data_IF_573794986685
#
_entry.id   IF_573794986685
#
_cell.length_a   1.000
_cell.length_b   1.000
_cell.length_c   1.000
_cell.angle_alpha   90.00
_cell.angle_beta   90.00
_cell.angle_gamma   90.00
#
_symmetry.space_group_name_H-M   'P 1'
#
loop_
_entity.id
_entity.type
_entity.pdbx_description
1 polymer ?
#
# COMPACT_ATOMS: atom_id res chain seq x y z
N UNK A 1 6.89 -15.84 9.57
CA UNK A 1 6.13 -16.76 9.91
C UNK A 1 4.57 -16.29 10.02
N UNK A 2 3.87 -16.59 9.06
CA UNK A 2 2.21 -16.66 8.62
C UNK A 2 1.61 -16.28 10.12
N UNK A 3 1.60 -17.49 11.00
CA UNK A 3 0.81 -16.80 12.52
C UNK A 3 1.61 -15.77 13.26
N UNK A 4 2.42 -15.44 13.18
CA UNK A 4 3.34 -13.74 14.27
C UNK A 4 2.82 -12.72 13.57
N UNK A 5 2.74 -12.88 11.75
CA UNK A 5 2.38 -12.04 10.99
C UNK A 5 0.53 -11.67 11.08
N UNK A 6 0.16 -12.51 11.43
CA UNK A 6 -1.49 -12.22 11.58
C UNK A 6 -1.37 -11.79 12.84
N UNK A 7 -0.77 -12.03 14.07
CA UNK A 7 -1.00 -11.72 15.43
C UNK A 7 -0.60 -10.11 15.64
N UNK A 8 0.34 -9.90 14.70
CA UNK A 8 0.86 -8.28 14.52
C UNK A 8 -0.28 -7.40 14.09
N UNK A 9 -1.19 -8.19 13.33
CA UNK A 9 -2.23 -7.31 12.73
C UNK A 9 -3.46 -7.66 12.89
N UNK A 10 -3.57 -8.38 14.34
CA UNK A 10 -4.56 -8.69 14.72
C UNK A 10 -4.67 -7.72 16.36
N UNK A 11 -3.30 -7.68 16.31
CA UNK A 11 -3.08 -6.84 18.07
C UNK A 11 -3.50 -5.23 17.32
N UNK A 12 -2.64 -4.68 16.55
CA UNK A 12 -3.27 -3.69 15.58
C UNK A 12 -4.65 -3.26 15.50
N UNK A 13 -5.23 -3.98 15.07
CA UNK A 13 -6.77 -4.14 14.56
C UNK A 13 -7.82 -4.09 16.20
N UNK A 14 -7.33 -4.45 17.01
CA UNK A 14 -7.97 -4.74 18.51
C UNK A 14 -8.02 -3.30 18.87
N UNK A 15 -7.00 -2.84 18.45
CA UNK A 15 -6.63 -1.20 19.26
C UNK A 15 -7.26 -0.33 18.13
N UNK A 16 -8.14 -1.09 16.86
CA UNK A 16 -7.56 0.48 16.14
C UNK A 16 -9.21 0.87 16.18
N UNK A 17 -10.30 0.52 16.72
CA UNK A 17 -11.79 1.02 17.03
C UNK A 17 -11.90 2.08 18.17
N UNK A 18 -10.29 1.74 19.44
CA UNK A 18 -10.09 2.75 20.37
C UNK A 18 -9.11 3.83 20.08
N UNK A 19 -8.28 3.55 18.72
CA UNK A 19 -7.32 4.50 18.32
C UNK A 19 -7.33 6.20 17.89
N UNK A 20 -8.95 5.75 17.21
CA UNK A 20 -9.34 6.71 16.08
C UNK A 20 -9.66 7.79 16.92
N UNK A 21 -10.41 7.75 18.11
CA UNK A 21 -10.36 8.77 18.63
C UNK A 21 -9.10 9.77 18.96
N UNK A 22 -9.32 11.03 18.77
CA UNK A 22 -7.84 12.48 18.92
C UNK A 22 -7.46 12.17 20.61
N UNK A 23 -6.70 10.82 20.75
CA UNK A 23 -5.99 11.14 21.59
C UNK A 23 -4.88 11.75 21.87
N UNK A 24 -4.43 12.67 22.87
CA UNK A 24 -3.35 13.93 23.26
C UNK A 24 -2.08 13.22 22.96
N UNK A 25 -2.06 11.76 23.03
CA UNK A 25 -1.17 11.06 22.80
C UNK A 25 0.05 11.70 21.78
N UNK A 26 0.87 12.28 21.80
CA UNK A 26 2.03 13.15 21.23
C UNK A 26 3.14 11.62 20.14
N UNK A 27 2.93 10.52 19.90
CA UNK A 27 3.49 9.39 19.71
C UNK A 27 2.87 8.44 18.52
N UNK A 28 1.63 8.43 18.60
CA UNK A 28 1.38 7.80 17.58
C UNK A 28 1.65 7.63 16.13
N UNK A 29 2.79 7.26 15.27
CA UNK A 29 2.57 7.87 13.80
C UNK A 29 1.36 7.38 12.91
N UNK A 30 1.14 6.76 13.19
CA UNK A 30 -0.14 5.91 12.51
C UNK A 30 -1.33 5.12 13.19
N UNK A 31 -2.78 5.45 12.67
CA UNK A 31 -3.82 5.16 13.27
C UNK A 31 -4.07 4.09 12.37
N UNK A 32 -5.10 3.15 12.76
CA UNK A 32 -5.67 1.90 12.08
C UNK A 32 -6.93 2.14 11.79
N UNK A 33 -7.89 1.88 11.14
CA UNK A 33 -9.00 1.68 11.26
C UNK A 33 -9.69 0.69 10.17
N UNK A 34 -10.79 -0.27 10.59
CA UNK A 34 -11.39 -1.23 9.80
C UNK A 34 -12.53 -0.63 8.87
N UNK A 35 -12.27 -1.38 7.74
CA UNK A 35 -13.91 -1.22 6.48
C UNK A 35 -13.89 -2.43 5.69
N UNK A 36 -15.22 -2.50 5.42
CA UNK A 36 -15.51 -3.53 4.29
C UNK A 36 -15.63 -3.28 3.13
N UNK A 37 -15.16 -3.86 1.95
CA UNK A 37 -15.47 -3.32 0.76
C UNK A 37 -16.95 -4.22 0.84
N UNK A 38 -17.59 -3.23 -0.25
CA UNK A 38 -19.41 -3.25 -0.28
C UNK A 38 -19.32 -2.93 -2.25
N UNK A 39 -18.65 -2.69 -2.59
CA UNK A 39 -18.09 -2.43 -4.28
C UNK A 39 -16.93 -3.00 -4.76
N UNK A 40 -16.49 -3.43 -5.87
CA UNK A 40 -15.63 -3.44 -6.94
C UNK A 40 -15.24 -3.91 -8.14
N UNK A 41 -14.37 -2.97 -9.10
CA UNK A 41 -14.08 -3.73 -10.74
C UNK A 41 -12.59 -3.94 -10.36
N UNK A 42 -12.52 -5.35 -11.28
CA UNK A 42 -11.47 -5.76 -11.39
C UNK A 42 -11.13 -6.24 -12.71
N UNK A 43 -11.90 -5.98 -13.82
CA UNK A 43 -12.06 -6.44 -15.10
C UNK A 43 -11.65 -5.55 -15.62
N UNK A 44 -10.85 -3.77 -15.82
CA UNK A 44 -10.59 -2.80 -16.11
C UNK A 44 -9.16 -2.52 -16.33
N UNK A 45 -8.46 -1.65 -16.87
CA UNK A 45 -7.34 -0.55 -17.08
C UNK A 45 -7.29 -0.24 -15.74
N UNK A 46 -8.09 0.37 -15.25
CA UNK A 46 -8.83 0.89 -14.48
C UNK A 46 -9.83 0.82 -13.79
N UNK A 47 -9.15 -0.15 -12.78
CA UNK A 47 -9.89 -0.47 -11.40
C UNK A 47 -10.10 0.00 -10.20
N UNK A 48 -11.09 -0.28 -9.72
CA UNK A 48 -11.77 0.39 -8.05
C UNK A 48 -12.08 -0.09 -7.40
N UNK A 49 -11.90 0.00 -5.97
CA UNK A 49 -12.65 -0.69 -4.86
C UNK A 49 -13.86 0.89 -4.05
N UNK A 50 -14.78 0.23 -3.41
CA UNK A 50 -15.45 1.19 -2.44
C UNK A 50 -15.68 0.53 -1.38
N UNK A 51 -15.30 1.49 -0.29
CA UNK A 51 -15.34 0.78 1.27
C UNK A 51 -16.36 1.41 2.13
N UNK A 52 -17.43 0.92 2.50
CA UNK A 52 -18.50 1.34 3.80
C UNK A 52 -17.91 2.44 4.71
N UNK A 53 -16.62 2.94 4.85
CA UNK A 53 -16.45 4.26 5.50
C UNK A 53 -16.40 5.31 4.26
N UNK A 54 -16.18 6.02 5.28
CA UNK A 54 -15.95 7.98 4.75
C UNK A 54 -15.91 9.15 5.60
N UNK A 55 -15.98 10.13 5.15
CA UNK A 55 -15.57 11.26 5.80
C UNK A 55 -16.03 11.63 7.53
N UNK A 56 -17.29 10.90 7.04
CA UNK A 56 -18.15 10.89 8.63
C UNK A 56 -17.25 10.32 9.74
N UNK A 57 -16.52 9.08 9.14
CA UNK A 57 -15.33 8.23 10.42
C UNK A 57 -13.95 8.85 9.95
N UNK A 58 -13.49 10.11 9.28
CA UNK A 58 -12.55 10.93 9.69
C UNK A 58 -12.04 10.25 8.13
N UNK A 59 -12.00 9.84 7.18
CA UNK A 59 -11.35 9.29 6.12
C UNK A 59 -11.20 10.06 5.15
N UNK A 60 -9.97 10.59 4.59
CA UNK A 60 -9.61 11.30 3.79
C UNK A 60 -8.58 11.03 2.62
N UNK A 61 -8.59 11.71 1.54
CA UNK A 61 -8.02 11.33 0.54
C UNK A 61 -6.46 10.93 0.71
N UNK A 62 -5.77 10.23 -0.20
CA UNK A 62 -4.36 9.31 -0.07
C UNK A 62 -4.18 8.61 1.57
N UNK A 63 -4.70 8.58 2.26
CA UNK A 63 -5.04 7.15 3.05
C UNK A 63 -4.51 6.23 2.59
N UNK A 64 -3.83 5.36 3.13
CA UNK A 64 -3.56 3.89 3.10
C UNK A 64 -4.29 2.40 2.84
N UNK A 65 -4.10 1.99 1.97
CA UNK A 65 -5.30 0.90 2.50
C UNK A 65 -4.78 -0.60 2.09
N UNK A 66 -4.63 -1.48 3.28
CA UNK A 66 -4.41 -2.65 3.38
C UNK A 66 -5.20 -3.84 3.53
N UNK A 67 -4.84 -5.20 3.34
CA UNK A 67 -5.94 -6.38 3.46
C UNK A 67 -4.91 -6.91 5.04
N UNK A 68 -5.59 -8.43 5.48
CA UNK A 68 -4.35 -9.21 5.95
C UNK A 68 -3.27 -9.69 5.19
N UNK A 69 -3.50 -9.67 4.27
CA UNK A 69 -2.66 -10.40 3.08
C UNK A 69 -1.59 -9.27 2.38
N UNK A 70 -1.60 -7.97 2.59
CA UNK A 70 -0.81 -6.75 2.09
C UNK A 70 -2.05 -5.90 1.67
N UNK A 71 -1.06 -4.85 0.96
CA UNK A 71 -0.92 -3.25 0.67
C UNK A 71 -2.43 -4.55 -0.38
N UNK A 72 -3.86 -3.14 -0.65
CA UNK A 72 -4.40 -2.94 -1.44
C UNK A 72 -4.61 -1.88 -2.66
N UNK A 73 -4.24 -0.28 -1.65
CA UNK A 73 -4.30 0.26 -2.45
C UNK A 73 -3.80 2.21 -1.52
N UNK A 74 -4.64 2.77 -2.39
CA UNK A 74 -5.32 4.10 -1.37
C UNK A 74 -6.10 4.88 -1.94
N UNK A 75 -6.77 5.48 -0.46
CA UNK A 75 -8.17 6.57 -0.87
C UNK A 75 -7.68 7.36 -2.14
N UNK A 76 -8.77 7.46 -3.15
CA UNK A 76 -8.71 8.49 -3.92
C UNK A 76 -10.06 9.25 -3.88
N UNK A 77 -11.15 9.28 -3.48
CA UNK A 77 -12.24 10.20 -3.32
C UNK A 77 -12.85 9.79 -2.16
N UNK A 78 -13.53 11.05 -1.66
CA UNK A 78 -14.03 10.14 -0.43
C UNK A 78 -15.56 10.98 -0.20
N UNK A 79 -16.78 10.55 0.14
CA UNK A 79 -17.74 10.79 0.37
C UNK A 79 -18.34 10.83 1.46
N UNK A 80 -19.09 11.32 2.29
CA UNK A 80 -20.44 11.42 3.70
C UNK A 80 -19.72 9.97 4.60
N UNK A 81 -20.23 8.97 3.89
CA UNK A 81 -20.29 7.25 4.22
C UNK A 81 -19.43 6.71 3.46
N UNK A 82 -19.08 6.67 2.17
CA UNK A 82 -18.07 6.03 1.21
C UNK A 82 -16.81 6.41 0.71
N UNK A 83 -15.81 5.59 0.78
CA UNK A 83 -14.51 6.35 0.05
C UNK A 83 -14.43 5.27 -1.53
N UNK A 84 -13.66 5.88 -1.80
CA UNK A 84 -13.16 5.15 -3.49
C UNK A 84 -11.38 4.89 -3.01
N UNK A 85 -11.18 3.72 -3.32
CA UNK A 85 -9.90 3.25 -3.37
C UNK A 85 -9.53 2.88 -4.81
N UNK A 86 -7.98 3.28 -5.17
CA UNK A 86 -7.51 3.25 -5.92
C UNK A 86 -6.53 1.70 -5.92
N UNK A 87 -6.59 0.71 -6.25
CA UNK A 87 -6.00 -0.53 -5.82
C UNK A 87 -4.84 -0.78 -7.00
N UNK A 88 -3.81 -1.43 -5.98
CA UNK A 88 -2.35 -1.68 -6.91
C UNK A 88 -2.50 -2.32 -8.27
N UNK A 89 -3.70 -2.70 -8.66
CA UNK A 89 -4.42 -2.94 -9.68
C UNK A 89 -5.18 -2.05 -10.61
N UNK A 90 -4.44 -1.47 -10.66
CA UNK A 90 -5.02 0.34 -11.59
C UNK A 90 -3.80 0.69 -12.04
N UNK A 91 -3.64 0.95 -13.56
CA UNK A 91 -1.98 1.52 -14.30
C UNK A 91 -1.99 3.05 -13.87
N UNK A 92 -3.20 3.73 -13.09
CA UNK A 92 -3.16 5.34 -12.87
C UNK A 92 -1.61 5.15 -11.04
N UNK A 93 -1.98 3.94 -10.38
CA UNK A 93 -1.61 3.91 -9.20
C UNK A 93 0.06 3.74 -9.56
N UNK A 94 1.02 4.47 -8.69
CA UNK A 94 2.32 3.96 -8.30
C UNK A 94 2.29 4.29 -7.17
N UNK A 95 3.15 3.40 -6.56
CA UNK A 95 4.06 3.32 -4.70
C UNK A 95 5.22 3.04 -4.97
N UNK A 96 5.84 3.44 -4.38
CA UNK A 96 7.44 3.31 -3.70
C UNK A 96 7.37 1.96 -2.82
N UNK A 97 8.20 0.93 -3.74
CA UNK A 97 8.32 -0.26 -3.11
C UNK A 97 9.75 -0.48 -2.65
N UNK A 98 10.03 -1.72 -1.91
CA UNK A 98 11.52 -2.12 -1.72
C UNK A 98 12.07 -3.08 -1.48
N UNK A 99 12.71 -4.23 -2.12
CA UNK A 99 13.34 -5.34 -1.42
C UNK A 99 13.57 -5.67 0.14
N UNK A 100 13.01 -5.81 0.58
CA UNK A 100 13.25 -5.87 1.93
C UNK A 100 14.40 -6.67 2.38
N UNK A 101 15.14 -7.69 1.46
CA UNK A 101 16.46 -8.05 1.91
C UNK A 101 17.35 -7.06 1.90
N UNK A 102 17.22 -6.43 1.17
CA UNK A 102 18.83 -5.09 0.98
C UNK A 102 18.14 -3.91 0.48
N UNK A 103 16.78 -3.46 0.99
CA UNK A 103 16.52 -2.17 1.34
C UNK A 103 16.25 -1.47 -0.23
N UNK A 104 17.37 -2.15 -0.98
CA UNK A 104 16.64 -1.09 -2.89
C UNK A 104 15.33 -0.78 -3.22
N UNK A 105 14.93 0.09 -3.21
CA UNK A 105 13.91 0.82 -3.91
C UNK A 105 13.52 1.03 -5.50
N UNK A 106 12.26 1.20 -5.70
CA UNK A 106 11.82 1.33 -7.04
C UNK A 106 10.33 1.85 -6.96
N UNK A 107 9.68 1.84 -7.97
CA UNK A 107 8.40 2.31 -8.49
C UNK A 107 7.77 1.00 -8.97
N UNK A 108 6.78 0.64 -8.14
CA UNK A 108 5.55 -0.39 -8.15
C UNK A 108 4.39 -0.03 -9.16
N UNK A 109 4.09 -0.67 -9.92
CA UNK A 109 2.82 -0.13 -11.25
C UNK A 109 2.46 -1.54 -11.54
N UNK A 110 1.36 -1.51 -11.74
CA UNK A 110 0.91 -2.54 -12.77
C UNK A 110 0.54 -2.35 -13.83
N UNK A 111 0.65 -3.09 -15.05
CA UNK A 111 0.35 -2.82 -16.53
C UNK A 111 -0.52 -2.71 -17.14
N UNK A 112 -1.15 -3.81 -16.33
CA UNK A 112 -2.87 -3.30 -17.16
C UNK A 112 -3.57 -4.98 -17.52
N UNK A 113 -2.48 -6.10 -17.11
CA UNK A 113 -2.88 -7.39 -17.59
C UNK A 113 -3.27 -8.08 -16.32
N UNK A 114 -2.49 -8.97 -16.02
CA UNK A 114 -2.72 -9.98 -15.00
C UNK A 114 -2.98 -9.15 -13.37
N UNK A 115 -3.94 -9.59 -12.73
CA UNK A 115 -4.78 -9.03 -11.54
C UNK A 115 -3.13 -9.05 -10.83
N UNK A 116 -2.78 -10.40 -10.86
CA UNK A 116 -2.13 -11.16 -9.80
C UNK A 116 -0.25 -10.73 -9.54
N UNK A 117 0.39 -9.82 -10.54
CA UNK A 117 1.28 -9.39 -10.59
C UNK A 117 1.68 -7.37 -10.94
N UNK A 118 2.59 -7.28 -10.14
CA UNK A 118 3.12 -6.19 -10.74
C UNK A 118 4.55 -5.74 -10.76
N UNK A 119 4.52 -4.51 -11.40
CA UNK A 119 6.44 -4.47 -11.92
C UNK A 119 6.82 -3.30 -10.75
N UNK A 120 7.95 -3.87 -10.60
CA UNK A 120 8.70 -3.05 -9.74
C UNK A 120 10.02 -2.58 -10.73
N UNK A 121 9.89 -1.18 -11.12
CA UNK A 121 11.13 -0.51 -11.76
C UNK A 121 11.92 0.54 -11.17
N UNK A 122 13.26 0.44 -11.99
CA UNK A 122 14.04 1.34 -11.45
C UNK A 122 14.71 1.19 -10.40
N UNK A 123 15.14 -0.03 -10.18
CA UNK A 123 16.23 -1.11 -9.44
C UNK A 123 17.69 -1.08 -10.01
N UNK A 124 18.76 -0.82 -9.87
CA UNK A 124 20.08 -0.75 -10.34
C UNK A 124 20.35 -1.97 -10.92
N UNK A 125 21.19 -2.09 -11.86
CA UNK A 125 21.28 -3.72 -12.62
C UNK A 125 22.43 -4.57 -11.66
N UNK A 126 22.75 -3.98 -10.94
CA UNK A 126 23.71 -4.76 -9.89
C UNK A 126 23.31 -5.35 -8.37
N UNK A 127 21.79 -4.91 -8.20
CA UNK A 127 21.32 -5.19 -7.16
C UNK A 127 20.91 -6.72 -7.32
N UNK A 128 21.81 -7.80 -6.39
CA UNK A 128 21.23 -8.50 -5.79
C UNK A 128 19.83 -9.38 -5.48
N UNK A 129 19.37 -9.85 -6.65
CA UNK A 129 17.75 -10.31 -6.23
C UNK A 129 17.38 -11.54 -6.96
N UNK A 130 16.63 -12.29 -5.73
CA UNK A 130 16.38 -13.53 -6.36
C UNK A 130 14.75 -13.62 -6.47
N UNK A 131 14.02 -14.82 -7.02
CA UNK A 131 12.84 -15.53 -6.87
C UNK A 131 12.65 -15.68 -5.51
N UNK A 132 11.54 -14.96 -5.12
CA UNK A 132 11.00 -15.17 -4.22
C UNK A 132 11.56 -14.20 -2.79
N UNK A 133 12.28 -13.55 -3.48
CA UNK A 133 12.33 -12.16 -2.15
C UNK A 133 11.34 -11.61 -2.30
N UNK A 134 11.35 -10.36 -0.78
CA UNK A 134 9.88 -9.98 -0.16
C UNK A 134 10.11 -8.71 -0.82
N UNK A 135 8.89 -8.20 -1.12
CA UNK A 135 8.48 -6.79 -1.72
C UNK A 135 7.76 -6.15 -0.71
N UNK A 136 8.03 -5.11 0.08
CA UNK A 136 7.31 -4.48 1.06
C UNK A 136 7.42 -3.00 0.31
N UNK A 137 6.59 -2.32 1.09
CA UNK A 137 6.45 -0.70 1.45
C UNK A 137 7.48 0.01 1.64
N UNK A 138 8.29 1.28 0.84
CA UNK A 138 9.86 1.79 1.09
C UNK A 138 9.65 2.83 2.17
N UNK A 139 7.94 2.93 3.02
CA UNK A 139 8.21 4.21 3.89
C UNK A 139 8.21 5.66 3.22
N UNK A 140 8.85 5.75 1.97
CA UNK A 140 9.11 7.15 1.43
C UNK A 140 8.19 7.74 0.69
N UNK A 141 6.91 7.23 0.63
CA UNK A 141 5.76 8.11 0.84
C UNK A 141 5.19 8.34 1.87
N UNK A 142 4.89 9.24 2.56
CA UNK A 142 3.92 9.73 3.68
C UNK A 142 2.38 9.04 4.06
N UNK A 143 2.27 8.22 2.65
CA UNK A 143 1.09 7.67 2.65
C UNK A 143 0.63 5.82 3.61
N UNK A 144 2.49 5.05 3.15
CA UNK A 144 2.37 4.26 4.01
C UNK A 144 3.37 3.99 4.67
N UNK A 145 3.29 3.00 5.80
CA UNK A 145 4.52 2.74 6.99
C UNK A 145 5.16 2.33 6.46
N UNK A 146 6.49 2.05 6.65
CA UNK A 146 7.65 0.92 6.32
C UNK A 146 6.92 -0.28 6.27
N UNK A 147 7.36 -0.88 5.78
CA UNK A 147 7.30 -2.48 5.64
C UNK A 147 5.85 -3.80 5.51
N UNK A 148 4.75 -2.80 4.66
CA UNK A 148 4.01 -3.68 4.65
C UNK A 148 3.99 -4.18 3.70
N UNK A 149 3.21 -5.53 3.47
CA UNK A 149 3.57 -6.35 2.57
C UNK A 149 2.86 -5.77 1.50
N UNK A 150 3.71 -6.10 0.24
CA UNK A 150 3.34 -6.21 -1.49
C UNK A 150 2.83 -7.45 -1.67
N UNK A 151 4.07 -7.94 -2.11
CA UNK A 151 4.31 -9.45 -2.71
C UNK A 151 5.54 -10.28 -2.65
N UNK A 152 6.27 -11.10 -4.04
CA UNK A 152 7.09 -11.66 -3.59
C UNK A 152 7.38 -11.39 -5.56
N UNK A 153 8.90 -11.39 -5.43
CA UNK A 153 10.24 -11.76 -6.96
C UNK A 153 9.50 -12.87 -7.63
N UNK A 154 8.50 -12.84 -8.74
CA UNK A 154 8.33 -13.99 -9.94
C UNK A 154 9.41 -14.02 -10.72
N UNK A 155 9.95 -13.19 -11.04
CA UNK A 155 11.31 -12.66 -12.47
C UNK A 155 11.85 -11.53 -12.20
N UNK A 156 13.03 -12.03 -12.23
CA UNK A 156 13.71 -10.31 -12.61
C UNK A 156 14.41 -10.03 -13.70
N UNK A 157 14.12 -9.08 -14.64
CA UNK A 157 14.07 -9.11 -16.21
C UNK A 157 15.12 -7.63 -16.23
N UNK A 158 15.91 -7.95 -17.33
CA UNK A 158 17.14 -7.01 -17.54
C UNK A 158 16.72 -6.31 -18.79
N UNK A 159 15.75 -5.30 -18.91
CA UNK A 159 14.88 -4.57 -20.25
C UNK A 159 16.06 -3.23 -20.05
N UNK A 160 16.60 -2.77 -19.34
CA UNK A 160 17.77 -2.10 -20.14
C UNK A 160 19.11 -2.72 -19.35
N UNK A 161 20.15 -1.75 -20.11
CA UNK A 161 21.68 -1.48 -19.74
C UNK A 161 22.15 -1.47 -18.02
N UNK A 162 21.15 -0.19 -17.67
CA UNK A 162 21.51 0.15 -16.61
C UNK A 162 20.19 -0.11 -15.25
N UNK A 163 18.76 -0.41 -14.94
CA UNK A 163 17.90 -1.25 -14.55
C UNK A 163 17.43 -2.35 -14.52
N UNK A 164 16.36 -3.02 -13.67
CA UNK A 164 16.15 -4.20 -13.62
C UNK A 164 15.01 -3.44 -13.62
N UNK A 165 13.78 -4.75 -14.36
CA UNK A 165 12.19 -4.45 -14.11
C UNK A 165 11.84 -5.66 -13.35
N UNK A 166 11.21 -5.62 -12.00
CA UNK A 166 11.06 -6.90 -11.52
C UNK A 166 9.58 -7.52 -11.56
N UNK A 167 8.84 -7.95 -12.09
CA UNK A 167 8.15 -8.97 -11.68
C UNK A 167 7.78 -9.40 -10.27
N UNK A 168 6.63 -9.21 -9.61
CA UNK A 168 6.19 -8.96 -8.16
C UNK A 168 4.75 -9.68 -8.47
N UNK A 169 5.17 -10.82 -7.84
CA UNK A 169 3.75 -11.66 -7.46
C UNK A 169 2.73 -10.90 -5.71
N UNK A 170 1.73 -10.63 -6.35
CA UNK A 170 1.58 -9.71 -5.53
C UNK A 170 0.47 -10.52 -4.06
N UNK A 171 1.20 -10.07 -3.44
CA UNK A 171 0.09 -11.13 -1.60
C UNK A 171 -0.98 -10.66 -1.60
N UNK A 172 -1.65 -9.82 -2.05
CA UNK A 172 -3.24 -9.40 -1.67
C UNK A 172 -4.12 -10.42 -2.92
N UNK A 173 -5.07 -11.10 -2.45
CA UNK A 173 -5.64 -11.77 -3.58
C UNK A 173 -7.02 -11.27 -3.61
N UNK A 174 -6.94 -10.07 -5.17
CA UNK A 174 -8.26 -8.86 -5.00
C UNK A 174 -9.40 -9.93 -5.65
N UNK A 175 -9.82 -10.89 -5.71
CA UNK A 175 -10.99 -11.51 -5.95
C UNK A 175 -11.38 -12.28 -4.88
N UNK A 176 -10.40 -11.98 -3.63
CA UNK A 176 -10.89 -12.62 -2.41
C UNK A 176 -10.96 -11.98 -1.08
N UNK A 177 -10.92 -10.36 -1.48
CA UNK A 177 -10.96 -9.30 -0.16
C UNK A 177 -12.57 -9.18 0.06
N UNK A 178 -12.29 -9.01 1.28
CA UNK A 178 -14.12 -8.76 1.61
C UNK A 178 -13.79 -7.25 3.08
N UNK A 179 -12.62 -7.79 3.60
CA UNK A 179 -12.49 -6.60 4.97
C UNK A 179 -11.01 -5.76 4.52
N UNK A 180 -11.19 -4.76 5.10
CA UNK A 180 -9.50 -3.64 4.79
C UNK A 180 -9.05 -2.99 6.00
N UNK A 181 -8.28 -2.31 6.04
CA UNK A 181 -7.77 -1.54 7.35
C UNK A 181 -7.33 -0.14 6.10
N UNK A 182 -7.84 0.69 7.00
CA UNK A 182 -7.20 2.21 6.68
C UNK A 182 -6.07 2.39 7.49
N UNK A 183 -4.85 2.95 7.11
CA UNK A 183 -3.87 3.44 7.83
C UNK A 183 -3.82 4.83 7.42
N UNK A 184 -3.84 5.82 8.60
CA UNK A 184 -3.94 7.17 8.78
C UNK A 184 -2.04 7.78 9.19
N UNK A 185 -1.44 8.52 8.77
CA UNK A 185 -0.15 8.92 8.52
C UNK A 185 -0.42 10.16 9.62
N UNK A 186 -0.71 10.63 10.90
CA UNK A 186 -0.78 11.82 11.92
C UNK A 186 0.70 12.63 11.56
N UNK A 187 1.01 12.24 10.99
CA UNK A 187 2.29 13.42 10.53
C UNK A 187 2.43 13.56 9.17
N UNK A 188 1.50 13.24 8.49
CA UNK A 188 1.88 13.38 6.90
C UNK A 188 2.11 15.02 6.75
N UNK A 189 1.25 15.94 7.43
CA UNK A 189 1.28 17.13 6.71
C UNK A 189 2.57 18.32 6.90
N UNK A 190 3.03 17.57 8.34
CA UNK A 190 4.08 18.29 8.31
C UNK A 190 5.45 17.62 7.51
N UNK A 191 5.41 15.91 7.10
CA UNK A 191 6.15 15.25 6.62
C UNK A 191 6.40 16.33 5.17
N UNK A 192 5.10 16.38 4.59
CA UNK A 192 5.09 17.14 3.18
C UNK A 192 5.16 18.37 3.04
N UNK A 193 5.20 19.06 4.27
CA UNK A 193 5.49 20.88 4.49
C UNK A 193 7.49 21.02 4.34
N UNK A 194 8.08 20.03 5.33
CA UNK A 194 9.33 19.89 4.79
C UNK A 194 9.56 19.98 3.42
N UNK A 195 9.12 18.71 2.60
CA UNK A 195 9.96 18.35 1.02
C UNK A 195 9.14 19.75 0.27
N UNK A 196 7.93 20.36 0.36
CA UNK A 196 7.73 21.21 -0.43
C UNK A 196 9.09 22.73 -0.33
N UNK A 197 9.27 23.14 0.96
CA UNK A 197 10.40 23.73 1.09
C UNK A 197 11.74 24.31 0.20
N UNK A 198 12.35 22.92 -0.60
CA UNK A 198 13.19 22.83 -1.20
C UNK A 198 13.10 23.10 -2.68
N UNK A 199 11.66 23.88 -3.20
CA UNK A 199 11.21 23.81 -4.81
C UNK A 199 11.35 25.46 -4.92
N UNK A 200 11.52 26.48 -4.36
CA UNK A 200 11.99 27.37 -4.57
C UNK A 200 12.61 28.32 -4.95
#
# INVERSE_FOLDING_TARGET
DRRQRQMCIRDRISNADTLWAPTDSADVDYVYKTAEMINSSFNKTKNYIVIDKGATEGIQPEMAVCSSEGVVGIIEKVSNRYARVLPLINTNLRISAKIKKNGYYGSLQWDGDDYRYSYLNDIPFHVDTEVGDTIVTSGFSSIFPEGEMIGFVESVNKETANFLTIKVKLATDFKRISDVYIIANTRKEEQQALGRENHE
#
